data_IF_371233361524
#
_entry.id   IF_371233361524
#
_cell.length_a   1.000
_cell.length_b   1.000
_cell.length_c   1.000
_cell.angle_alpha   90.00
_cell.angle_beta   90.00
_cell.angle_gamma   90.00
#
_symmetry.space_group_name_H-M   'P 1'
#
loop_
_entity.id
_entity.type
_entity.pdbx_description
1 polymer ?
#
# COMPACT_ATOMS: atom_id res chain seq x y z
N UNK A 1 -10.21 -24.99 3.66
CA UNK A 1 -10.88 -24.74 5.11
C UNK A 1 -10.58 -23.05 5.02
N UNK A 2 -11.78 -22.73 6.01
CA UNK A 2 -12.19 -20.96 5.98
C UNK A 2 -11.01 -20.56 7.19
N UNK A 3 -10.25 -19.61 6.42
CA UNK A 3 -9.26 -18.83 7.12
C UNK A 3 -9.45 -17.59 7.53
N UNK A 4 -9.31 -17.55 8.69
CA UNK A 4 -9.55 -15.97 9.19
C UNK A 4 -8.21 -14.80 8.67
N UNK A 5 -9.02 -13.54 8.59
CA UNK A 5 -7.81 -12.21 7.83
C UNK A 5 -6.57 -12.41 9.14
N UNK A 6 -5.98 -12.00 8.91
CA UNK A 6 -4.48 -12.17 9.37
C UNK A 6 -4.70 -10.74 10.57
N UNK A 7 -4.60 -9.89 9.52
CA UNK A 7 -5.08 -8.17 10.30
C UNK A 7 -6.46 -8.35 10.96
N UNK A 8 -7.06 -8.85 10.76
CA UNK A 8 -8.69 -8.42 11.46
C UNK A 8 -7.96 -9.33 13.07
N UNK A 9 -7.31 -10.33 13.30
CA UNK A 9 -6.78 -11.29 13.77
C UNK A 9 -6.21 -10.64 15.12
N UNK A 10 -5.24 -9.72 14.20
CA UNK A 10 -4.11 -8.99 14.97
C UNK A 10 -4.71 -7.30 15.34
N UNK A 11 -5.84 -6.92 15.06
CA UNK A 11 -6.36 -5.49 15.54
C UNK A 11 -6.57 -5.29 16.68
N UNK A 12 -6.18 -4.19 17.59
CA UNK A 12 -6.05 -4.43 19.03
C UNK A 12 -5.40 -4.82 19.61
N UNK A 13 -4.51 -5.84 19.31
CA UNK A 13 -3.28 -6.51 19.60
C UNK A 13 -1.87 -6.23 19.57
N UNK A 14 -1.43 -6.08 18.35
CA UNK A 14 -0.21 -5.63 17.76
C UNK A 14 -0.54 -4.69 16.37
N UNK A 15 -1.68 -4.44 16.06
CA UNK A 15 -1.89 -3.42 14.74
C UNK A 15 -2.74 -2.72 15.07
N UNK A 16 -3.40 -1.77 14.45
CA UNK A 16 -4.45 -0.76 14.87
C UNK A 16 -4.98 -0.63 13.55
N UNK A 17 -6.49 -0.05 13.42
CA UNK A 17 -6.99 0.26 12.00
C UNK A 17 -6.24 1.13 10.94
N UNK A 18 -6.31 1.04 9.80
CA UNK A 18 -5.79 2.34 8.91
C UNK A 18 -6.44 3.09 8.69
N UNK A 19 -8.25 3.62 8.91
CA UNK A 19 -8.84 4.55 9.39
C UNK A 19 -9.15 4.39 10.60
N UNK A 20 -8.67 5.81 11.44
CA UNK A 20 -8.68 6.26 13.03
C UNK A 20 -9.10 7.32 13.22
N UNK A 21 -10.84 7.04 13.59
CA UNK A 21 -11.81 8.07 13.41
C UNK A 21 -12.70 7.81 13.98
N UNK A 22 -13.98 8.39 14.94
CA UNK A 22 -14.66 8.09 14.77
C UNK A 22 -15.93 9.27 14.60
N UNK A 23 -17.39 8.46 14.50
CA UNK A 23 -18.14 9.43 14.08
C UNK A 23 -19.75 8.56 14.35
N UNK A 24 -20.51 9.53 14.58
CA UNK A 24 -22.14 8.60 15.05
C UNK A 24 -22.91 8.56 13.90
N UNK A 25 -23.20 9.49 13.09
CA UNK A 25 -24.50 9.98 12.16
C UNK A 25 -23.87 9.50 10.75
N UNK A 26 -22.52 9.92 10.15
CA UNK A 26 -22.09 9.58 9.06
C UNK A 26 -20.83 9.03 8.74
N UNK A 27 -21.08 7.75 9.72
CA UNK A 27 -20.11 6.90 9.12
C UNK A 27 -19.72 6.26 8.27
N UNK A 28 -20.84 5.75 7.33
CA UNK A 28 -21.08 5.33 5.97
C UNK A 28 -20.28 5.97 5.16
N UNK A 29 -20.32 7.56 4.93
CA UNK A 29 -20.48 8.38 3.97
C UNK A 29 -18.65 8.85 4.07
N UNK A 30 -18.08 8.98 5.68
CA UNK A 30 -16.68 9.08 5.49
C UNK A 30 -15.95 7.53 5.15
N UNK A 31 -16.24 6.54 5.76
CA UNK A 31 -15.62 4.98 5.31
C UNK A 31 -15.45 5.55 3.55
N UNK A 32 -16.53 5.38 3.18
CA UNK A 32 -16.57 5.39 1.52
C UNK A 32 -15.68 6.33 0.65
N UNK A 33 -15.74 7.63 1.54
CA UNK A 33 -14.79 8.35 1.08
C UNK A 33 -13.65 8.16 1.56
N UNK A 34 -12.65 7.42 2.28
CA UNK A 34 -11.92 7.24 2.70
C UNK A 34 -11.28 5.65 1.81
N UNK A 35 -12.33 5.03 1.62
CA UNK A 35 -11.73 3.91 0.66
C UNK A 35 -11.55 4.29 -0.69
N UNK A 36 -12.37 5.68 -1.31
CA UNK A 36 -12.08 6.18 -2.75
C UNK A 36 -10.72 7.09 -2.34
N UNK A 37 -10.71 7.32 -1.27
CA UNK A 37 -9.33 7.91 -1.59
C UNK A 37 -8.16 7.28 -1.07
N UNK A 38 -8.01 6.35 -0.52
CA UNK A 38 -7.50 5.06 -0.21
C UNK A 38 -6.68 4.42 -2.13
N UNK A 39 -7.96 3.90 -2.73
CA UNK A 39 -7.75 3.16 -3.92
C UNK A 39 -7.40 4.14 -4.45
N UNK A 40 -7.96 5.58 -5.03
CA UNK A 40 -7.17 6.96 -5.72
C UNK A 40 -5.64 6.86 -5.23
N UNK A 41 -5.04 6.88 -4.18
CA UNK A 41 -3.75 6.97 -3.51
C UNK A 41 -3.08 6.00 -4.19
N UNK A 42 -3.80 4.58 -4.23
CA UNK A 42 -2.79 3.66 -4.29
C UNK A 42 -2.39 3.18 -5.97
N UNK A 43 -3.54 3.92 -6.51
CA UNK A 43 -3.45 3.97 -8.23
C UNK A 43 -2.32 5.02 -8.82
N UNK A 44 -2.26 6.60 -8.00
CA UNK A 44 -1.71 7.25 -8.49
C UNK A 44 -0.08 6.80 -8.48
N UNK A 45 -0.04 6.52 -6.87
CA UNK A 45 1.40 6.54 -6.63
C UNK A 45 1.50 5.24 -6.87
N UNK A 46 1.50 4.26 -7.39
CA UNK A 46 1.85 2.67 -7.69
C UNK A 46 3.25 2.94 -7.92
N UNK A 47 4.34 3.84 -8.70
CA UNK A 47 5.88 3.65 -8.48
C UNK A 47 6.48 4.13 -7.63
N UNK A 48 5.62 4.30 -6.48
CA UNK A 48 6.56 5.12 -5.16
C UNK A 48 6.13 4.29 -4.21
N UNK A 49 5.85 2.54 -4.76
CA UNK A 49 5.82 1.61 -3.57
C UNK A 49 5.26 1.64 -2.32
N UNK A 50 3.89 1.92 -2.04
CA UNK A 50 3.09 2.43 -0.79
C UNK A 50 2.54 0.83 -0.49
N UNK A 51 3.02 1.09 1.07
CA UNK A 51 3.26 0.33 1.65
C UNK A 51 1.64 -0.04 2.37
N UNK A 52 1.29 0.94 3.19
CA UNK A 52 -0.31 1.17 3.33
C UNK A 52 -0.35 3.08 4.05
N UNK A 53 -1.94 3.10 3.72
CA UNK A 53 -2.54 4.80 3.76
C UNK A 53 -2.80 4.57 5.22
N UNK A 54 -2.58 5.57 6.03
CA UNK A 54 -3.26 5.74 7.20
C UNK A 54 -4.20 6.84 7.00
N UNK A 55 -5.18 7.16 7.44
CA UNK A 55 -6.65 8.35 7.59
C UNK A 55 -7.29 8.24 9.14
N UNK A 56 -6.92 9.77 9.52
CA UNK A 56 -7.27 10.25 10.40
C UNK A 56 -7.86 11.45 10.42
N UNK A 57 -9.06 11.83 11.29
CA UNK A 57 -9.79 13.06 10.93
C UNK A 57 -10.20 13.59 12.51
N UNK A 58 -8.85 14.11 12.26
CA UNK A 58 -8.91 15.13 13.79
C UNK A 58 -10.13 16.41 13.59
N UNK A 59 -10.57 16.97 14.57
CA UNK A 59 -11.76 17.69 13.98
C UNK A 59 -11.91 18.39 13.25
N UNK A 60 -12.53 17.26 11.96
CA UNK A 60 -13.30 17.29 10.56
C UNK A 60 -12.03 17.85 9.64
N UNK A 61 -10.65 17.80 10.08
CA UNK A 61 -9.85 17.69 9.08
C UNK A 61 -9.20 16.25 9.10
N UNK A 62 -8.84 16.23 7.47
CA UNK A 62 -8.06 14.90 7.31
C UNK A 62 -6.81 14.68 7.36
N UNK A 63 -5.96 13.81 8.57
CA UNK A 63 -4.63 13.58 7.93
C UNK A 63 -4.37 12.40 7.49
N UNK A 64 -3.83 12.80 6.53
CA UNK A 64 -3.23 11.12 5.54
C UNK A 64 -2.16 10.83 5.73
N UNK A 65 -1.86 9.26 6.31
CA UNK A 65 0.05 9.25 6.48
C UNK A 65 0.17 8.39 5.40
N UNK A 66 0.74 8.85 4.59
CA UNK A 66 1.94 7.76 3.66
C UNK A 66 3.05 6.91 4.00
N UNK A 67 2.52 5.63 3.91
CA UNK A 67 3.72 4.83 4.14
C UNK A 67 4.32 4.34 2.80
N UNK A 68 5.71 4.46 2.28
CA UNK A 68 5.81 4.41 1.35
C UNK A 68 7.47 4.33 0.82
N UNK A 69 7.89 2.82 0.18
CA UNK A 69 9.66 2.70 -0.05
C UNK A 69 10.21 3.50 -0.84
N UNK A 70 9.50 4.32 -1.53
CA UNK A 70 10.96 5.55 -2.34
C UNK A 70 9.84 6.59 -2.17
N UNK A 71 9.87 7.31 -0.90
CA UNK A 71 9.35 8.76 -0.35
C UNK A 71 9.54 9.54 -1.58
N UNK A 72 10.99 10.08 -2.23
CA UNK A 72 11.66 10.63 -3.00
C UNK A 72 10.16 11.24 -4.34
N UNK A 73 10.04 9.55 -4.64
CA UNK A 73 9.05 10.05 -5.89
C UNK A 73 7.33 10.36 -5.62
N UNK A 74 7.51 10.90 -4.24
CA UNK A 74 6.10 11.66 -4.04
C UNK A 74 6.48 13.08 -3.39
N UNK A 75 7.01 12.97 -2.95
CA UNK A 75 8.08 14.84 -2.41
C UNK A 75 8.19 15.44 -4.33
N UNK A 76 8.36 14.80 -4.83
CA UNK A 76 8.97 15.34 -6.29
C UNK A 76 10.45 16.49 -6.27
N UNK A 77 10.30 17.46 -7.19
CA UNK A 77 11.52 18.52 -7.12
C UNK A 77 10.92 19.62 -6.22
N UNK A 78 11.46 19.64 -5.12
CA UNK A 78 11.30 21.25 -4.63
C UNK A 78 9.73 20.88 -3.73
N UNK A 79 8.84 19.82 -3.49
CA UNK A 79 8.10 19.24 -2.97
C UNK A 79 6.65 20.08 -3.86
N UNK A 80 6.70 20.10 -5.06
CA UNK A 80 5.77 20.64 -5.90
C UNK A 80 4.74 19.14 -6.28
N UNK A 81 5.00 18.23 -6.26
CA UNK A 81 4.14 17.03 -6.28
C UNK A 81 3.49 16.82 -5.47
N UNK A 82 4.19 16.87 -4.01
CA UNK A 82 3.05 16.21 -2.96
C UNK A 82 2.22 17.97 -2.89
N UNK A 83 2.34 18.98 -3.13
CA UNK A 83 1.14 20.11 -2.76
C UNK A 83 0.08 19.75 -4.20
N UNK A 84 0.65 19.66 -5.27
CA UNK A 84 -0.60 18.95 -6.30
C UNK A 84 -1.29 18.25 -5.62
N UNK A 85 -0.69 17.29 -4.73
CA UNK A 85 -1.50 16.12 -4.41
C UNK A 85 -2.24 16.57 -3.67
N UNK A 86 -1.44 17.64 -2.27
CA UNK A 86 -2.48 17.61 -1.74
C UNK A 86 -3.69 18.65 -1.59
N UNK A 87 -4.21 19.38 -2.92
CA UNK A 87 -4.99 20.27 -3.70
C UNK A 87 -6.00 19.19 -3.92
N UNK A 88 -5.94 18.34 -4.85
CA UNK A 88 -6.68 17.23 -5.58
C UNK A 88 -7.21 16.26 -4.52
N UNK A 89 -6.37 16.15 -3.68
CA UNK A 89 -7.14 15.53 -2.56
C UNK A 89 -8.25 16.26 -1.35
N UNK A 90 -7.75 17.38 -1.72
CA UNK A 90 -8.98 18.27 -0.65
C UNK A 90 -10.14 18.78 -1.57
N UNK A 91 -9.91 18.87 -2.73
CA UNK A 91 -11.07 18.60 -3.62
C UNK A 91 -12.03 17.57 -3.15
N UNK A 92 -11.09 15.97 -3.31
CA UNK A 92 -12.08 15.13 -3.67
C UNK A 92 -12.91 15.07 -2.75
N UNK A 93 -11.91 15.19 -1.00
CA UNK A 93 -12.72 14.75 0.12
C UNK A 93 -13.35 16.04 0.48
N UNK A 94 -13.75 16.96 0.30
CA UNK A 94 -14.18 18.15 0.46
C UNK A 94 -13.66 19.00 1.88
N UNK A 95 -12.66 18.41 2.69
CA UNK A 95 -12.40 19.25 3.66
C UNK A 95 -11.06 19.03 3.49
N UNK A 96 -10.24 19.89 4.29
CA UNK A 96 -8.61 20.41 4.50
C UNK A 96 -7.92 18.85 4.58
N UNK A 97 -6.89 18.86 3.71
CA UNK A 97 -6.25 17.62 3.95
C UNK A 97 -4.81 18.11 4.31
N UNK A 98 -4.23 17.55 5.63
CA UNK A 98 -2.95 16.84 6.01
C UNK A 98 -2.18 16.15 5.61
N UNK A 99 -0.51 16.02 5.04
CA UNK A 99 -0.28 14.79 3.98
C UNK A 99 1.01 14.57 5.22
N UNK A 100 1.14 13.77 5.12
CA UNK A 100 2.90 13.22 5.98
C UNK A 100 3.07 12.13 5.13
N UNK A 101 4.09 11.55 4.67
CA UNK A 101 4.68 11.00 4.32
C UNK A 101 6.11 10.45 5.03
N UNK A 102 5.80 9.07 5.16
CA UNK A 102 6.63 8.14 6.36
C UNK A 102 7.45 7.11 5.14
N UNK A 103 8.87 7.03 5.34
CA UNK A 103 9.67 6.25 4.61
C UNK A 103 9.59 4.44 4.99
N UNK A 104 9.69 3.57 4.30
CA UNK A 104 9.75 2.10 5.12
C UNK A 104 11.10 1.85 5.32
N UNK A 105 11.68 1.68 6.39
CA UNK A 105 12.92 1.53 6.31
C UNK A 105 13.54 0.49 5.74
N UNK A 106 12.96 -0.40 5.57
CA UNK A 106 13.16 -2.39 5.19
C UNK A 106 11.73 -2.66 4.23
N UNK A 107 11.77 -2.08 2.64
CA UNK A 107 10.71 -2.08 2.21
C UNK A 107 10.90 -3.42 1.39
N UNK A 108 11.94 -4.24 1.50
CA UNK A 108 12.05 -6.08 1.31
C UNK A 108 11.82 -6.94 2.60
N UNK A 109 11.39 -6.58 3.36
CA UNK A 109 10.45 -7.50 4.73
C UNK A 109 9.27 -6.94 4.44
N UNK A 110 8.76 -6.04 3.58
CA UNK A 110 7.31 -5.49 3.54
C UNK A 110 6.55 -6.41 2.58
N UNK A 111 5.42 -7.34 3.52
CA UNK A 111 5.17 -8.09 2.30
C UNK A 111 3.95 -7.64 1.60
N UNK A 112 3.28 -6.35 1.11
CA UNK A 112 2.97 -6.22 0.46
C UNK A 112 3.47 -5.36 -0.86
N UNK A 113 4.87 -4.97 -0.50
CA UNK A 113 6.17 -4.25 -1.60
C UNK A 113 6.76 -5.49 -2.13
N UNK A 114 6.99 -6.53 -1.39
CA UNK A 114 7.52 -7.65 -2.00
C UNK A 114 6.27 -7.93 -3.03
N UNK A 115 4.89 -8.45 -2.42
CA UNK A 115 4.19 -9.02 -3.59
C UNK A 115 4.03 -7.98 -5.22
N UNK A 116 4.15 -6.64 -4.78
CA UNK A 116 3.68 -5.75 -5.65
C UNK A 116 5.49 -6.00 -6.36
N UNK A 117 5.98 -6.59 -6.07
CA UNK A 117 7.88 -6.01 -6.86
C UNK A 117 7.88 -7.34 -7.46
N UNK A 118 7.00 -8.48 -7.15
CA UNK A 118 7.11 -10.02 -7.86
C UNK A 118 6.04 -9.55 -9.10
N UNK A 119 4.87 -9.18 -8.88
CA UNK A 119 3.91 -8.75 -9.89
C UNK A 119 4.51 -7.97 -11.13
N UNK A 120 5.34 -7.26 -10.52
CA UNK A 120 6.09 -6.37 -11.75
C UNK A 120 7.16 -6.97 -12.53
N UNK A 121 8.14 -7.68 -12.03
CA UNK A 121 9.16 -8.65 -12.73
C UNK A 121 7.61 -8.93 -13.28
N UNK A 122 6.74 -9.97 -13.00
CA UNK A 122 5.88 -10.88 -13.87
C UNK A 122 5.35 -10.36 -15.15
N UNK A 123 5.06 -8.87 -14.86
CA UNK A 123 3.97 -8.18 -16.24
C UNK A 123 5.56 -8.08 -16.94
N UNK A 124 6.47 -8.24 -16.75
CA UNK A 124 7.94 -7.62 -17.32
C UNK A 124 8.56 -9.22 -18.16
N UNK A 125 7.95 -10.61 -17.55
CA UNK A 125 8.19 -11.53 -18.29
C UNK A 125 8.94 -12.59 -17.36
N UNK A 126 9.73 -11.91 -16.51
CA UNK A 126 10.70 -12.35 -15.81
C UNK A 126 10.03 -14.17 -15.31
N UNK A 127 10.57 -14.76 -15.34
CA UNK A 127 10.76 -16.44 -15.19
C UNK A 127 9.86 -16.15 -13.44
N UNK A 128 8.54 -16.69 -13.25
CA UNK A 128 7.87 -16.76 -11.95
C UNK A 128 8.66 -17.26 -10.72
N UNK A 129 9.74 -18.30 -10.93
CA UNK A 129 10.41 -19.11 -10.00
C UNK A 129 11.61 -18.61 -9.85
N UNK A 130 12.00 -17.41 -10.63
CA UNK A 130 13.45 -16.75 -10.39
C UNK A 130 12.94 -15.32 -9.45
N UNK A 131 11.44 -15.27 -9.75
CA UNK A 131 11.69 -13.74 -8.97
C UNK A 131 11.25 -14.15 -7.61
N UNK A 132 9.99 -15.45 -7.07
CA UNK A 132 9.96 -15.66 -6.53
C UNK A 132 11.45 -16.26 -5.71
N UNK A 133 12.42 -16.88 -6.10
CA UNK A 133 13.27 -17.71 -5.46
C UNK A 133 14.48 -16.37 -4.60
N UNK A 134 14.65 -15.13 -5.71
CA UNK A 134 15.19 -13.78 -5.54
C UNK A 134 14.40 -13.14 -4.14
N UNK A 135 13.30 -12.74 -4.27
CA UNK A 135 12.22 -11.99 -3.41
C UNK A 135 12.77 -12.59 -2.18
N UNK A 136 12.57 -14.62 -2.17
CA UNK A 136 12.84 -14.89 -0.70
C UNK A 136 14.21 -14.50 -0.19
N UNK A 137 15.40 -14.53 -0.64
CA UNK A 137 16.55 -14.63 -0.68
C UNK A 137 16.91 -13.13 -0.55
N UNK A 138 16.54 -12.34 -0.96
CA UNK A 138 16.37 -10.72 -0.54
C UNK A 138 15.98 -10.70 1.08
N UNK A 139 14.48 -11.22 1.02
CA UNK A 139 14.10 -11.41 2.24
C UNK A 139 14.79 -11.61 3.78
N UNK A 140 15.53 -13.09 3.51
CA UNK A 140 15.78 -13.44 4.82
C UNK A 140 17.35 -12.94 5.01
N UNK A 141 17.83 -12.27 3.50
CA UNK A 141 19.11 -11.77 4.08
C UNK A 141 19.28 -10.13 4.86
N UNK A 142 17.92 -9.76 4.64
CA UNK A 142 17.52 -8.73 5.47
C UNK A 142 16.81 -8.83 6.81
N UNK A 143 16.97 -10.04 7.46
CA UNK A 143 16.75 -10.50 8.67
C UNK A 143 14.99 -11.02 9.10
N UNK A 144 14.93 -11.30 7.59
CA UNK A 144 13.25 -11.98 7.92
C UNK A 144 13.40 -13.67 8.76
N UNK A 145 12.83 -13.69 9.81
CA UNK A 145 12.89 -15.01 9.77
C UNK A 145 12.05 -16.30 9.34
N UNK A 146 11.36 -16.10 8.37
CA UNK A 146 10.96 -16.73 7.76
C UNK A 146 10.02 -16.09 6.22
N UNK A 147 9.78 -16.87 5.08
CA UNK A 147 9.07 -16.12 4.23
C UNK A 147 8.35 -17.24 3.13
N UNK A 148 7.17 -16.79 3.13
CA UNK A 148 6.12 -17.91 2.38
C UNK A 148 5.99 -17.03 1.52
N UNK A 149 5.88 -17.61 -0.35
CA UNK A 149 5.35 -17.10 -1.19
C UNK A 149 4.24 -17.93 -2.34
N UNK A 150 3.46 -17.50 -2.61
CA UNK A 150 2.57 -17.87 -3.36
C UNK A 150 2.37 -17.47 -4.61
N UNK A 151 2.36 -17.97 -5.96
CA UNK A 151 2.22 -17.30 -7.19
C UNK A 151 1.16 -18.00 -7.77
N UNK A 152 0.02 -18.17 -7.92
CA UNK A 152 -1.17 -18.35 -8.81
C UNK A 152 -0.96 -17.87 -10.21
N UNK A 153 -1.43 -19.08 -10.64
CA UNK A 153 -2.54 -18.56 -12.07
C UNK A 153 -2.20 -19.43 -13.79
N UNK A 154 -1.93 -19.22 -14.79
CA UNK A 154 -1.47 -19.43 -16.09
C UNK A 154 -0.15 -19.18 -16.66
N UNK A 155 1.17 -19.02 -14.99
CA UNK A 155 2.46 -18.94 -15.37
C UNK A 155 3.28 -19.72 -16.28
N UNK A 156 4.04 -19.59 -17.26
CA UNK A 156 4.69 -20.06 -18.24
C UNK A 156 4.00 -21.04 -18.79
N UNK A 157 2.86 -20.84 -19.18
CA UNK A 157 1.91 -21.31 -20.92
C UNK A 157 2.24 -20.43 -21.90
N UNK A 158 2.40 -21.31 -22.60
CA UNK A 158 2.06 -20.70 -23.95
C UNK A 158 0.74 -20.09 -24.93
N UNK A 159 1.12 -18.73 -24.91
CA UNK A 159 -0.01 -17.62 -25.66
C UNK A 159 -0.68 -18.99 -27.04
N UNK A 160 -0.12 -19.64 -27.17
CA UNK A 160 -0.85 -20.35 -28.47
C UNK A 160 -2.51 -21.12 -27.85
N UNK A 161 -2.28 -21.83 -26.56
CA UNK A 161 -3.65 -21.82 -25.72
C UNK A 161 -4.51 -21.11 -25.43
N UNK A 162 -4.32 -20.39 -25.63
CA UNK A 162 -5.78 -18.76 -25.50
C UNK A 162 -6.65 -18.42 -26.54
#
# INVERSE_FOLDING_TARGET
GQKVKPIGLRVGINRTWDSRWYADRNYGELLHKDIELRNHLMERLKQASISRVVIERPAGRARVTIYAGRPGLIIGKKGQDIEKLRVDLTKRVGTEVSLNIVEVRKPEIDAKLIGENIAQQLERRVGFRRAMKRAVQSAMRLGAQGVRINCAGRLGLSLIHI
#
